data_IF_720573939749
#
_entry.id   IF_720573939749
#
_cell.length_a   1.000
_cell.length_b   1.000
_cell.length_c   1.000
_cell.angle_alpha   90.00
_cell.angle_beta   90.00
_cell.angle_gamma   90.00
#
_symmetry.space_group_name_H-M   'P 1'
#
loop_
_entity.id
_entity.type
_entity.pdbx_description
1 polymer ?
#
# COMPACT_ATOMS: atom_id res chain seq x y z
N UNK A 1 13.60 8.81 -3.40
CA UNK A 1 12.53 8.01 -2.24
C UNK A 1 11.70 7.59 -3.26
N UNK A 2 10.62 8.14 -3.78
CA UNK A 2 9.27 7.45 -4.80
C UNK A 2 10.16 6.34 -5.38
N UNK A 3 11.08 6.19 -6.09
CA UNK A 3 11.81 4.62 -6.80
C UNK A 3 11.82 3.61 -5.48
N UNK A 4 12.36 4.25 -4.31
CA UNK A 4 12.06 3.21 -3.57
C UNK A 4 10.93 2.55 -3.20
N UNK A 5 10.27 3.04 -2.81
CA UNK A 5 8.94 2.64 -2.52
C UNK A 5 8.04 2.34 -3.71
N UNK A 6 8.43 2.53 -4.60
CA UNK A 6 8.00 1.86 -5.81
C UNK A 6 8.95 0.43 -5.95
N UNK A 7 10.16 0.37 -5.79
CA UNK A 7 10.91 -0.78 -6.10
C UNK A 7 10.14 -2.11 -4.67
N UNK A 8 9.74 -1.34 -3.22
CA UNK A 8 9.28 -2.18 -2.21
C UNK A 8 7.88 -2.78 -2.94
N UNK A 9 7.17 -1.76 -3.63
CA UNK A 9 5.90 -2.70 -4.18
C UNK A 9 5.65 -3.29 -4.77
N UNK A 10 6.91 -3.50 -5.89
CA UNK A 10 6.96 -4.47 -6.83
C UNK A 10 7.70 -5.28 -6.84
N UNK A 11 8.41 -5.25 -5.59
CA UNK A 11 9.13 -6.66 -4.73
C UNK A 11 8.25 -7.32 -4.00
N UNK A 12 7.18 -6.52 -3.00
CA UNK A 12 6.09 -6.90 -2.62
C UNK A 12 5.01 -8.10 -3.25
N UNK A 13 4.58 -7.30 -4.40
CA UNK A 13 3.60 -7.96 -5.69
C UNK A 13 3.90 -9.32 -6.13
N UNK A 14 5.48 -9.20 -6.32
CA UNK A 14 6.07 -10.33 -7.05
C UNK A 14 6.22 -11.58 -6.08
N UNK A 15 6.53 -11.27 -5.13
CA UNK A 15 6.68 -12.45 -3.69
C UNK A 15 4.94 -12.86 -3.62
N UNK A 16 3.97 -12.27 -3.77
CA UNK A 16 2.82 -12.58 -3.34
C UNK A 16 1.99 -13.11 -4.71
N UNK A 17 2.67 -12.72 -5.80
CA UNK A 17 2.20 -13.21 -7.03
C UNK A 17 2.58 -14.72 -6.68
N UNK A 18 4.07 -14.80 -6.67
CA UNK A 18 4.60 -16.32 -7.29
C UNK A 18 4.55 -17.24 -6.10
N UNK A 19 4.15 -16.74 -5.03
CA UNK A 19 3.89 -17.44 -3.75
C UNK A 19 2.29 -18.21 -3.67
N UNK A 20 1.42 -16.91 -4.78
CA UNK A 20 -0.37 -17.45 -4.85
C UNK A 20 -1.37 -16.41 -3.06
N UNK A 21 -0.29 -15.99 -2.59
CA UNK A 21 -1.02 -15.62 -1.36
C UNK A 21 -1.62 -13.48 -1.68
N UNK A 22 -1.99 -13.59 -3.14
CA UNK A 22 -2.61 -12.03 -3.20
C UNK A 22 -3.41 -11.62 -2.23
N UNK A 23 -4.69 -12.92 -1.94
CA UNK A 23 -5.58 -12.26 -1.76
C UNK A 23 -6.16 -12.68 -0.69
N UNK A 24 -4.73 -13.19 0.20
CA UNK A 24 -4.88 -13.74 1.87
C UNK A 24 -4.15 -11.96 2.12
N UNK A 25 -3.51 -11.37 1.27
CA UNK A 25 -2.64 -10.46 1.77
C UNK A 25 -3.38 -8.87 1.76
N UNK A 26 -4.17 -9.11 0.60
CA UNK A 26 -5.18 -8.20 0.44
C UNK A 26 -6.32 -8.11 1.88
N UNK A 27 -6.95 -8.95 2.51
CA UNK A 27 -7.80 -9.20 3.26
C UNK A 27 -6.84 -9.06 4.87
N UNK A 28 -5.78 -9.26 4.81
CA UNK A 28 -5.27 -9.49 6.11
C UNK A 28 -4.21 -7.70 6.03
N UNK A 29 -3.89 -7.35 5.13
CA UNK A 29 -3.50 -6.44 5.28
C UNK A 29 -3.80 -4.71 4.36
N UNK A 30 -5.10 -5.20 3.51
CA UNK A 30 -5.80 -4.31 3.03
C UNK A 30 -6.59 -3.31 4.14
N UNK A 31 -7.23 -2.16 3.73
CA UNK A 31 -7.95 -1.68 4.72
C UNK A 31 -9.31 -1.83 4.65
N UNK A 32 -9.87 -2.66 6.00
CA UNK A 32 -11.54 -2.75 5.61
C UNK A 32 -12.39 -2.15 6.68
N UNK A 33 -13.15 -1.16 6.46
CA UNK A 33 -13.83 -0.74 7.64
C UNK A 33 -14.47 -1.15 8.08
N UNK A 34 -15.35 -2.47 8.08
CA UNK A 34 -16.31 -2.69 9.06
C UNK A 34 -14.90 -3.60 10.55
N UNK A 35 -14.07 -3.76 9.96
CA UNK A 35 -13.18 -3.77 11.84
C UNK A 35 -13.17 -2.77 12.48
N UNK A 36 -13.66 -1.90 12.25
CA UNK A 36 -13.67 -0.41 13.67
C UNK A 36 -15.39 -1.19 14.01
N UNK A 37 -16.75 -1.33 13.27
CA UNK A 37 -17.46 -1.64 14.17
C UNK A 37 -17.42 -3.23 14.49
N UNK A 38 -16.49 -4.46 14.02
CA UNK A 38 -16.40 -5.66 14.36
C UNK A 38 -14.95 -5.76 14.56
N UNK A 39 -14.03 -5.10 15.84
CA UNK A 39 -12.80 -5.79 16.05
C UNK A 39 -12.20 -6.81 15.79
N UNK A 40 -13.38 -8.22 16.20
CA UNK A 40 -12.57 -9.53 15.72
C UNK A 40 -13.10 -9.90 14.39
N UNK A 41 -13.46 -9.57 13.68
CA UNK A 41 -13.67 -9.65 12.02
C UNK A 41 -12.92 -10.56 11.86
N UNK A 42 -11.29 -11.01 12.29
CA UNK A 42 -9.96 -11.33 11.44
C UNK A 42 -9.33 -12.20 12.98
N UNK A 43 -10.18 -12.19 13.91
CA UNK A 43 -9.38 -13.10 15.00
C UNK A 43 -9.37 -14.45 14.31
N UNK A 44 -8.12 -15.23 14.80
CA UNK A 44 -7.14 -15.84 14.79
C UNK A 44 -6.57 -15.86 13.83
N UNK A 45 -6.57 -14.89 12.50
CA UNK A 45 -5.53 -14.48 11.58
C UNK A 45 -4.87 -13.57 11.95
N UNK A 46 -3.24 -13.70 11.65
CA UNK A 46 -2.61 -12.69 11.46
C UNK A 46 -2.41 -11.04 10.83
N UNK A 47 -3.36 -10.68 10.65
CA UNK A 47 -3.95 -9.20 10.68
C UNK A 47 -3.35 -8.38 11.07
N UNK A 48 -2.79 -7.42 9.83
CA UNK A 48 -2.38 -6.11 10.75
C UNK A 48 -3.12 -5.55 11.34
N UNK A 49 -3.02 -4.77 12.18
CA UNK A 49 -3.97 -3.92 12.91
C UNK A 49 -4.48 -2.79 12.65
N UNK A 50 -5.53 -2.50 12.49
CA UNK A 50 -6.63 -1.70 11.48
C UNK A 50 -5.34 -0.12 11.19
N UNK A 51 -5.20 0.56 12.28
CA UNK A 51 -4.75 1.88 12.32
C UNK A 51 -3.42 1.84 11.17
N UNK A 52 -2.70 0.47 10.76
CA UNK A 52 -1.56 0.58 10.11
C UNK A 52 -1.89 0.07 8.21
N UNK A 53 -3.22 -0.06 8.68
CA UNK A 53 -3.53 -1.09 7.42
C UNK A 53 -3.92 -0.01 6.46
N UNK A 54 -4.27 1.48 6.41
CA UNK A 54 -4.10 2.34 5.68
C UNK A 54 -2.39 2.75 4.50
N UNK A 55 -1.66 1.95 5.89
CA UNK A 55 0.16 1.92 4.99
C UNK A 55 -0.29 0.91 4.44
N UNK A 56 -0.25 -0.50 4.92
CA UNK A 56 0.07 -1.79 4.24
C UNK A 56 -0.57 -1.96 2.66
N UNK A 57 -1.80 -1.46 3.07
CA UNK A 57 -2.87 -1.29 1.62
C UNK A 57 -2.19 -0.58 0.58
N UNK A 58 -0.90 0.25 0.41
CA UNK A 58 -0.56 1.06 -0.11
C UNK A 58 0.78 0.34 -0.94
N UNK A 59 1.50 -0.60 -0.31
CA UNK A 59 1.90 -1.64 -1.15
C UNK A 59 1.44 -3.10 -1.72
N UNK A 60 0.21 -3.73 -1.07
CA UNK A 60 -0.13 -4.67 -1.74
C UNK A 60 -1.38 -4.41 -2.96
N UNK A 61 -0.99 -5.33 -3.94
CA UNK A 61 -1.56 -4.96 -5.06
C UNK A 61 -2.53 -6.22 -5.92
N UNK A 62 -3.09 -6.21 -6.33
CA UNK A 62 -4.27 -7.79 -6.94
C UNK A 62 -3.98 -8.01 -8.18
N UNK A 63 -2.90 -7.54 -8.62
CA UNK A 63 -2.94 -8.29 -10.08
C UNK A 63 -1.92 -6.93 -10.48
N UNK A 64 -1.35 -7.50 -12.43
CA UNK A 64 -0.54 -6.59 -13.03
C UNK A 64 -0.67 -5.91 -13.71
N UNK A 65 -2.21 -5.76 -14.28
CA UNK A 65 -2.65 -3.82 -14.63
C UNK A 65 -2.84 -3.06 -13.47
N UNK A 66 -3.18 -3.35 -12.23
CA UNK A 66 -3.59 -2.90 -10.81
C UNK A 66 -2.11 -2.14 -10.24
N UNK A 67 -0.67 -2.85 -10.60
CA UNK A 67 0.16 -2.30 -10.10
C UNK A 67 1.32 -1.59 -11.45
N UNK A 68 1.06 -2.25 -12.59
CA UNK A 68 1.66 -1.20 -13.92
C UNK A 68 0.90 0.06 -13.17
N UNK A 69 0.06 0.47 -13.56
CA UNK A 69 -0.84 1.87 -13.41
C UNK A 69 -0.16 2.44 -12.30
N UNK A 70 -0.54 2.40 -11.09
CA UNK A 70 -0.11 2.45 -10.05
C UNK A 70 1.28 3.05 -10.06
N UNK A 71 2.40 2.49 -10.32
CA UNK A 71 4.19 2.34 -10.60
C UNK A 71 4.23 3.45 -11.60
N UNK A 72 3.41 3.39 -12.85
CA UNK A 72 3.34 4.47 -13.52
C UNK A 72 3.19 5.88 -13.27
N UNK A 73 2.28 5.94 -12.52
CA UNK A 73 1.75 7.26 -11.48
C UNK A 73 2.17 7.82 -10.58
N UNK A 74 2.81 6.69 -9.45
CA UNK A 74 3.96 6.67 -8.64
C UNK A 74 5.05 7.84 -8.72
N UNK A 75 5.84 6.68 -9.81
CA UNK A 75 6.80 7.46 -10.87
C UNK A 75 7.11 8.38 -11.12
N UNK A 76 5.95 8.52 -12.48
CA UNK A 76 5.98 9.63 -13.33
C UNK A 76 5.73 11.03 -12.45
N UNK A 77 4.92 11.37 -11.64
CA UNK A 77 4.24 12.47 -10.73
C UNK A 77 4.79 12.41 -9.25
N UNK A 78 5.17 11.28 -8.69
CA UNK A 78 5.93 10.73 -7.45
C UNK A 78 7.50 11.91 -7.80
N UNK A 79 7.91 11.34 -8.59
CA UNK A 79 9.53 12.00 -8.91
C UNK A 79 9.31 13.78 -9.13
N UNK A 80 8.38 14.49 -10.09
CA UNK A 80 8.21 15.45 -10.08
C UNK A 80 8.01 16.29 -8.90
N UNK A 81 6.77 15.73 -7.72
CA UNK A 81 7.07 15.90 -6.14
C UNK A 81 7.94 15.92 -5.55
N UNK A 82 8.85 14.61 -5.59
CA UNK A 82 10.44 15.10 -4.97
C UNK A 82 11.13 16.03 -5.45
N UNK A 83 10.97 16.33 -6.52
CA UNK A 83 12.24 17.34 -7.10
C UNK A 83 11.63 18.82 -6.64
N UNK A 84 10.35 18.83 -6.20
CA UNK A 84 9.65 20.17 -5.67
C UNK A 84 9.76 20.19 -4.09
N UNK A 85 8.84 19.23 -3.39
CA UNK A 85 8.92 19.03 -1.78
C UNK A 85 9.79 18.98 -1.33
N UNK A 86 11.14 18.30 -1.92
CA UNK A 86 12.00 16.82 -1.71
C UNK A 86 11.38 15.80 -0.79
N UNK A 87 12.10 14.79 -0.74
CA UNK A 87 12.09 13.66 0.08
C UNK A 87 11.45 14.32 1.36
N UNK A 88 11.56 15.07 2.51
CA UNK A 88 10.23 14.93 3.46
C UNK A 88 9.13 14.96 3.27
N UNK A 89 9.01 16.47 2.01
CA UNK A 89 7.91 16.86 2.19
C UNK A 89 6.74 15.70 0.81
N UNK A 90 7.70 14.93 0.26
CA UNK A 90 7.12 13.37 -0.37
C UNK A 90 7.11 12.48 0.91
N UNK A 91 7.57 12.15 1.37
CA UNK A 91 6.83 11.32 2.55
C UNK A 91 5.94 11.83 3.54
N UNK A 92 5.93 12.88 4.01
CA UNK A 92 4.77 13.44 4.53
C UNK A 92 3.63 13.29 3.96
N UNK A 93 3.49 13.88 2.39
CA UNK A 93 2.61 13.41 1.24
C UNK A 93 1.67 12.27 1.55
N UNK A 94 3.03 11.28 1.28
CA UNK A 94 2.62 9.90 0.91
C UNK A 94 2.10 9.16 2.24
N UNK A 95 2.19 9.45 3.64
CA UNK A 95 1.78 9.08 4.82
C UNK A 95 0.09 9.61 4.61
N UNK A 96 0.14 11.19 4.81
CA UNK A 96 -1.38 11.70 4.64
C UNK A 96 -2.27 11.30 3.81
N UNK A 97 -1.50 10.99 2.53
CA UNK A 97 -2.58 10.62 1.10
C UNK A 97 -3.26 9.14 1.58
N UNK A 98 -2.07 8.17 2.15
CA UNK A 98 -2.41 6.87 2.79
C UNK A 98 -3.51 6.65 3.61
N UNK A 99 -3.25 8.04 4.96
CA UNK A 99 -4.65 7.83 5.61
C UNK A 99 -5.90 8.41 5.06
N UNK A 100 -5.90 9.60 4.17
CA UNK A 100 -6.77 10.66 3.72
C UNK A 100 -7.61 9.79 2.66
N UNK A 101 -6.70 8.75 1.93
CA UNK A 101 -7.94 8.29 0.94
C UNK A 101 -8.62 6.58 1.63
N UNK A 102 -8.32 6.20 2.64
CA UNK A 102 -9.01 5.44 3.37
C UNK A 102 -10.21 5.84 3.77
#
# INVERSE_FOLDING_TARGET
MTNGIAAISVVAFLILYATGHIDSAAVLGGFIPARIGEPGLLDGMAAVPFWLTPITCTVIHAGWMHIAFNMLMLVFCGRQVEHVLGKGGTLLLYVAGAYGAC
#
